data_IF_236466839705
#
_entry.id   IF_236466839705
#
_cell.length_a   1.000
_cell.length_b   1.000
_cell.length_c   1.000
_cell.angle_alpha   90.00
_cell.angle_beta   90.00
_cell.angle_gamma   90.00
#
_symmetry.space_group_name_H-M   'P 1'
#
loop_
_entity.id
_entity.type
_entity.pdbx_description
1 polymer ?
2 non-polymer ?
3 non-polymer ?
4 water ?
#
# COMPACT_ATOMS: atom_id res chain seq x y z
N UNK A 7 -25.85 3.00 -5.08
CA UNK A 7 -25.60 1.66 -4.47
C UNK A 7 -24.36 1.68 -3.52
N UNK A 8 -24.30 2.66 -2.58
CA UNK A 8 -23.03 3.01 -1.88
C UNK A 8 -22.53 1.96 -0.90
N UNK A 9 -21.22 1.95 -0.64
CA UNK A 9 -20.68 1.08 0.39
C UNK A 9 -20.99 1.64 1.77
N UNK A 10 -21.29 0.73 2.70
CA UNK A 10 -21.55 1.10 4.08
C UNK A 10 -20.31 0.84 4.97
N UNK A 11 -19.14 0.62 4.36
CA UNK A 11 -17.90 0.34 5.10
C UNK A 11 -17.28 1.60 5.70
N UNK A 12 -17.07 1.62 7.03
CA UNK A 12 -16.28 2.66 7.66
C UNK A 12 -14.93 2.87 6.94
N UNK A 13 -14.73 4.05 6.38
CA UNK A 13 -13.49 4.38 5.70
C UNK A 13 -13.07 5.79 6.12
N UNK A 14 -11.79 6.12 5.95
CA UNK A 14 -11.29 7.45 6.23
C UNK A 14 -9.91 7.62 5.62
N UNK A 15 -9.64 8.81 5.05
CA UNK A 15 -8.33 9.18 4.55
C UNK A 15 -8.08 10.64 4.88
N UNK A 16 -7.19 10.92 5.83
CA UNK A 16 -6.99 12.28 6.26
C UNK A 16 -5.57 12.70 5.96
N UNK A 17 -5.38 14.00 5.73
CA UNK A 17 -4.15 14.56 5.20
C UNK A 17 -3.56 15.67 6.12
N UNK A 18 -2.27 15.94 5.99
CA UNK A 18 -1.58 16.88 6.90
C UNK A 18 -2.01 18.26 6.51
N UNK A 19 -2.26 19.16 7.46
CA UNK A 19 -2.54 20.53 7.11
C UNK A 19 -1.27 21.23 6.66
N UNK A 20 -1.15 21.53 5.36
CA UNK A 20 0.08 22.17 4.95
C UNK A 20 0.28 23.59 5.52
N UNK A 21 -0.79 24.21 6.04
CA UNK A 21 -0.63 25.50 6.70
C UNK A 21 0.03 25.41 8.06
N UNK A 22 -0.12 24.28 8.75
CA UNK A 22 0.38 24.12 10.13
C UNK A 22 1.81 23.63 10.17
N UNK A 23 2.75 24.48 9.75
CA UNK A 23 4.19 24.20 9.81
C UNK A 23 4.63 24.02 11.26
N UNK A 24 5.39 22.97 11.56
CA UNK A 24 5.88 22.72 12.92
C UNK A 24 4.92 21.85 13.71
N UNK A 25 3.92 21.31 13.02
CA UNK A 25 2.89 20.51 13.66
C UNK A 25 2.39 19.44 12.67
N UNK A 26 1.59 18.51 13.21
CA UNK A 26 0.93 17.53 12.38
C UNK A 26 -0.56 17.51 12.63
N UNK A 27 -1.29 18.26 11.82
CA UNK A 27 -2.73 18.45 12.02
C UNK A 27 -3.39 17.65 10.91
N UNK A 28 -4.11 16.58 11.29
CA UNK A 28 -4.90 15.80 10.34
C UNK A 28 -6.16 16.59 9.92
N UNK A 29 -6.46 16.61 8.62
CA UNK A 29 -7.65 17.27 8.09
C UNK A 29 -8.48 16.32 7.20
N UNK A 30 -9.78 16.24 7.48
CA UNK A 30 -10.73 15.62 6.56
C UNK A 30 -11.41 16.70 5.73
N UNK A 31 -11.23 17.95 6.12
CA UNK A 31 -11.81 19.09 5.44
C UNK A 31 -10.71 19.70 4.61
N UNK A 32 -10.56 19.12 3.44
CA UNK A 32 -9.59 19.49 2.47
C UNK A 32 -9.92 18.62 1.28
N UNK A 33 -9.56 19.11 0.11
CA UNK A 33 -9.74 18.39 -1.13
C UNK A 33 -9.17 16.99 -0.94
N UNK A 34 -9.88 15.99 -1.41
CA UNK A 34 -9.33 14.65 -1.49
C UNK A 34 -9.03 14.00 -0.13
N UNK A 35 -9.83 14.37 0.87
CA UNK A 35 -9.76 13.81 2.22
C UNK A 35 -11.17 13.51 2.63
N UNK A 36 -11.38 12.48 3.44
CA UNK A 36 -12.74 12.11 3.75
C UNK A 36 -12.90 11.26 4.97
N UNK A 37 -14.12 11.33 5.47
CA UNK A 37 -14.65 10.49 6.53
C UNK A 37 -15.96 9.93 6.00
N UNK A 38 -16.25 8.66 6.24
CA UNK A 38 -17.51 8.03 5.78
C UNK A 38 -17.97 6.90 6.68
N UNK A 39 -19.29 6.70 6.74
CA UNK A 39 -19.90 5.59 7.42
C UNK A 39 -19.47 5.54 8.89
N UNK A 40 -19.46 6.70 9.52
CA UNK A 40 -19.31 6.83 10.95
C UNK A 40 -17.93 7.12 11.54
N UNK A 41 -16.91 7.31 10.69
CA UNK A 41 -15.56 7.49 11.24
C UNK A 41 -15.40 8.97 11.56
N UNK A 42 -14.85 9.26 12.74
CA UNK A 42 -14.71 10.67 13.14
C UNK A 42 -13.25 11.06 13.24
N UNK A 43 -12.99 12.34 13.00
CA UNK A 43 -11.70 12.93 13.31
C UNK A 43 -11.93 13.81 14.51
N UNK A 44 -11.43 13.36 15.67
CA UNK A 44 -11.54 14.11 16.93
C UNK A 44 -10.19 14.23 17.64
N UNK A 45 -9.87 15.45 18.06
CA UNK A 45 -8.63 15.78 18.72
C UNK A 45 -7.43 15.13 18.04
N UNK A 46 -7.45 15.23 16.72
CA UNK A 46 -6.37 14.75 15.87
C UNK A 46 -6.30 13.23 15.79
N UNK A 47 -7.40 12.57 16.07
CA UNK A 47 -7.42 11.10 16.11
C UNK A 47 -8.62 10.58 15.32
N UNK A 48 -8.46 9.43 14.70
CA UNK A 48 -9.56 8.77 14.00
C UNK A 48 -10.26 7.88 15.01
N UNK A 49 -11.60 7.95 15.05
CA UNK A 49 -12.43 7.11 15.91
C UNK A 49 -13.14 6.02 15.10
N UNK A 50 -13.01 4.78 15.56
CA UNK A 50 -13.59 3.62 14.90
C UNK A 50 -15.04 3.48 15.38
N UNK A 51 -16.01 3.40 14.45
CA UNK A 51 -17.43 3.40 14.83
C UNK A 51 -18.00 2.03 15.08
N UNK A 52 -17.38 1.00 14.53
CA UNK A 52 -17.76 -0.41 14.79
C UNK A 52 -16.58 -1.35 14.72
N UNK A 53 -16.73 -2.50 15.39
CA UNK A 53 -15.69 -3.48 15.45
C UNK A 53 -15.46 -4.15 14.11
N UNK A 54 -14.28 -4.73 13.96
CA UNK A 54 -13.98 -5.50 12.76
C UNK A 54 -12.54 -5.31 12.38
N UNK A 55 -12.12 -6.03 11.34
CA UNK A 55 -10.79 -5.96 10.75
C UNK A 55 -10.69 -4.67 9.95
N UNK A 56 -9.60 -3.95 10.12
CA UNK A 56 -9.35 -2.71 9.41
C UNK A 56 -7.93 -2.68 8.90
N UNK A 57 -7.75 -2.24 7.67
CA UNK A 57 -6.43 -1.84 7.19
C UNK A 57 -6.25 -0.46 7.74
N UNK A 58 -5.13 -0.23 8.42
CA UNK A 58 -4.69 1.10 8.86
C UNK A 58 -3.46 1.39 7.99
N UNK A 59 -3.34 2.62 7.51
CA UNK A 59 -2.20 3.00 6.66
C UNK A 59 -1.81 4.47 6.85
N UNK A 60 -0.54 4.76 6.66
CA UNK A 60 -0.09 6.12 6.77
C UNK A 60 1.27 6.32 6.14
N UNK A 61 1.51 7.53 5.67
CA UNK A 61 2.80 7.90 5.14
C UNK A 61 3.05 9.27 5.67
N UNK A 62 4.26 9.52 6.13
CA UNK A 62 4.76 10.86 6.35
C UNK A 62 6.02 11.00 5.50
N UNK A 63 6.39 12.24 5.20
CA UNK A 63 7.55 12.51 4.39
C UNK A 63 8.45 13.51 5.09
N UNK A 64 9.73 13.19 5.13
CA UNK A 64 10.73 14.05 5.75
C UNK A 64 11.69 14.56 4.72
N UNK A 65 11.95 15.87 4.76
CA UNK A 65 12.99 16.51 3.95
C UNK A 65 13.89 17.34 4.84
N UNK A 66 15.17 17.32 4.54
CA UNK A 66 16.13 18.17 5.22
C UNK A 66 17.21 18.63 4.28
N UNK A 67 17.88 19.71 4.69
CA UNK A 67 18.91 20.35 3.91
C UNK A 67 20.21 20.04 4.60
N UNK A 68 21.10 19.33 3.90
CA UNK A 68 22.36 18.87 4.48
C UNK A 68 22.15 18.04 5.72
N UNK A 69 23.24 17.53 6.27
CA UNK A 69 23.13 16.78 7.50
C UNK A 69 23.97 17.24 8.67
N UNK A 70 23.26 17.67 9.72
CA UNK A 70 23.84 18.39 10.79
C UNK A 70 24.55 17.48 11.81
N UNK A 71 25.45 18.13 12.56
CA UNK A 71 25.99 17.68 13.85
C UNK A 71 25.04 16.78 14.65
N UNK A 73 22.98 11.47 13.47
CA UNK A 73 22.57 12.22 14.67
C UNK A 73 21.07 12.54 14.73
N UNK A 74 20.33 12.26 13.65
CA UNK A 74 18.90 12.56 13.62
C UNK A 74 18.15 11.29 13.44
N UNK A 75 17.23 11.00 14.38
CA UNK A 75 16.38 9.84 14.26
C UNK A 75 14.96 10.29 13.93
N UNK A 76 14.37 9.72 12.89
CA UNK A 76 13.02 10.07 12.45
C UNK A 76 12.09 8.94 12.83
N UNK A 77 11.04 9.20 13.61
CA UNK A 77 10.08 8.14 13.94
C UNK A 77 8.66 8.43 13.46
N UNK A 78 7.90 7.37 13.22
CA UNK A 78 6.49 7.51 12.90
C UNK A 78 5.83 6.38 13.63
N UNK A 79 4.73 6.66 14.30
CA UNK A 79 4.09 5.67 15.16
C UNK A 79 2.61 5.77 14.99
N UNK A 80 1.95 4.62 14.87
CA UNK A 80 0.50 4.58 14.95
C UNK A 80 0.11 3.92 16.25
N UNK A 81 -0.75 4.59 17.03
CA UNK A 81 -1.16 4.10 18.35
C UNK A 81 -2.65 3.87 18.43
N UNK A 82 -3.04 3.05 19.38
CA UNK A 82 -4.44 2.76 19.60
C UNK A 82 -4.78 3.06 21.05
N UNK A 83 -5.84 3.85 21.28
CA UNK A 83 -6.47 4.03 22.59
C UNK A 83 -7.83 3.30 22.65
N UNK A 84 -7.86 2.10 23.20
CA UNK A 84 -9.12 1.32 23.30
C UNK A 84 -10.03 1.85 24.41
N UNK A 85 -11.33 1.73 24.21
CA UNK A 85 -12.30 2.07 25.24
C UNK A 85 -12.02 1.31 26.56
N UNK A 86 -11.61 0.05 26.43
CA UNK A 86 -11.38 -0.84 27.58
C UNK A 86 -10.10 -0.58 28.28
N UNK A 87 -9.27 0.25 27.69
CA UNK A 87 -7.89 0.40 28.13
C UNK A 87 -7.43 1.69 27.55
N UNK A 88 -7.77 2.78 28.21
CA UNK A 88 -7.60 4.11 27.58
C UNK A 88 -6.23 4.69 27.84
N UNK A 89 -5.24 4.06 27.20
CA UNK A 89 -3.88 4.59 27.10
C UNK A 89 -3.25 4.14 25.77
N UNK A 90 -2.29 4.93 25.28
CA UNK A 90 -1.73 4.70 23.96
C UNK A 90 -0.97 3.38 23.88
N UNK A 91 -1.41 2.47 23.01
CA UNK A 91 -0.64 1.27 22.69
C UNK A 91 -0.15 1.36 21.25
N UNK A 92 1.16 1.28 21.03
CA UNK A 92 1.72 1.18 19.67
C UNK A 92 1.16 0.02 18.88
N UNK A 93 0.64 0.30 17.68
CA UNK A 93 0.26 -0.77 16.74
C UNK A 93 1.36 -1.02 15.69
N UNK A 94 1.87 0.09 15.15
CA UNK A 94 2.88 0.14 14.08
C UNK A 94 3.89 1.22 14.39
N UNK A 95 5.13 1.05 13.95
CA UNK A 95 6.22 1.93 14.33
C UNK A 95 7.44 1.80 13.42
N UNK A 96 8.10 2.92 13.14
CA UNK A 96 9.31 2.91 12.29
C UNK A 96 10.26 4.05 12.61
N UNK A 97 11.53 3.83 12.33
CA UNK A 97 12.60 4.77 12.64
C UNK A 97 13.58 4.79 11.48
N UNK A 98 14.07 5.97 11.12
CA UNK A 98 15.05 6.07 10.08
C UNK A 98 16.09 7.10 10.46
N UNK A 99 17.32 6.88 10.02
CA UNK A 99 18.39 7.90 10.04
C UNK A 99 18.57 8.34 8.61
N UNK A 100 18.20 9.60 8.30
CA UNK A 100 18.45 10.09 6.96
C UNK A 100 19.92 10.34 6.69
N UNK A 101 20.76 10.39 7.71
CA UNK A 101 22.23 10.46 7.47
C UNK A 101 23.08 9.54 8.33
N UNK A 112 22.64 20.02 -0.35
CA UNK A 112 22.58 18.62 0.09
C UNK A 112 21.21 18.26 0.69
N UNK A 113 20.12 18.38 -0.12
CA UNK A 113 18.82 17.95 0.40
C UNK A 113 18.59 16.42 0.36
N UNK A 114 17.84 15.92 1.35
CA UNK A 114 17.44 14.51 1.39
C UNK A 114 15.95 14.39 1.66
N UNK A 115 15.36 13.28 1.19
CA UNK A 115 13.95 12.99 1.38
C UNK A 115 13.83 11.56 1.84
N UNK A 116 13.05 11.37 2.90
CA UNK A 116 12.86 10.10 3.59
C UNK A 116 11.39 9.91 3.91
N UNK A 117 10.68 9.13 3.10
CA UNK A 117 9.31 8.82 3.42
C UNK A 117 9.29 7.66 4.38
N UNK A 118 8.32 7.66 5.29
CA UNK A 118 8.08 6.52 6.14
C UNK A 118 6.63 6.07 5.89
N UNK A 119 6.48 4.78 5.68
CA UNK A 119 5.22 4.13 5.47
C UNK A 119 4.94 3.17 6.61
N UNK A 120 3.71 3.22 7.13
CA UNK A 120 3.20 2.19 8.03
C UNK A 120 1.80 1.73 7.63
N UNK A 121 1.59 0.43 7.70
CA UNK A 121 0.24 -0.10 7.63
C UNK A 121 0.15 -1.54 8.08
N UNK A 122 -1.06 -1.96 8.36
CA UNK A 122 -1.32 -3.33 8.70
C UNK A 122 -2.79 -3.52 8.91
N UNK A 123 -3.18 -4.78 9.18
CA UNK A 123 -4.55 -5.15 9.41
C UNK A 123 -4.71 -5.49 10.89
N UNK A 124 -5.73 -4.89 11.53
CA UNK A 124 -5.95 -5.09 12.97
C UNK A 124 -7.43 -5.20 13.28
N UNK A 125 -7.72 -6.02 14.29
CA UNK A 125 -9.05 -6.06 14.90
C UNK A 125 -9.22 -4.84 15.81
N UNK A 126 -10.26 -4.05 15.57
CA UNK A 126 -10.49 -2.80 16.29
C UNK A 126 -11.90 -2.81 16.89
N UNK A 127 -12.07 -2.11 18.00
CA UNK A 127 -13.35 -2.05 18.68
C UNK A 127 -13.98 -0.68 18.50
N UNK A 128 -15.30 -0.68 18.71
CA UNK A 128 -16.11 0.53 18.62
C UNK A 128 -15.54 1.52 19.61
N UNK A 129 -15.36 2.76 19.18
CA UNK A 129 -14.85 3.81 20.03
C UNK A 129 -13.35 3.78 20.28
N UNK A 130 -12.62 2.90 19.58
CA UNK A 130 -11.16 2.99 19.61
C UNK A 130 -10.69 4.28 18.96
N UNK A 131 -9.60 4.83 19.50
CA UNK A 131 -9.01 6.09 19.06
C UNK A 131 -7.59 5.86 18.49
N UNK A 132 -7.37 6.27 17.25
CA UNK A 132 -6.16 5.91 16.59
C UNK A 132 -5.38 7.18 16.36
N UNK A 133 -4.08 7.07 16.55
CA UNK A 133 -3.22 8.21 16.50
C UNK A 133 -2.08 7.85 15.60
N UNK A 134 -1.55 8.85 14.91
CA UNK A 134 -0.48 8.70 13.94
C UNK A 134 0.45 9.90 14.10
N UNK A 135 1.61 9.67 14.70
CA UNK A 135 2.45 10.77 15.16
C UNK A 135 3.92 10.65 14.73
N UNK A 136 4.56 11.81 14.59
CA UNK A 136 6.01 11.88 14.34
C UNK A 136 6.73 12.58 15.50
N UNK A 137 8.03 12.33 15.62
CA UNK A 137 8.84 13.01 16.61
C UNK A 137 9.49 14.27 16.06
N UNK A 138 9.64 14.37 14.74
CA UNK A 138 10.28 15.55 14.15
C UNK A 138 9.39 16.25 13.13
N UNK A 139 8.38 16.99 13.62
CA UNK A 139 7.49 17.80 12.78
C UNK A 139 8.22 18.91 12.03
N UNK A 140 9.39 19.28 12.53
CA UNK A 140 10.19 20.29 11.89
C UNK A 140 10.84 19.79 10.60
N UNK A 141 10.99 18.48 10.45
CA UNK A 141 11.48 17.91 9.17
C UNK A 141 10.36 17.52 8.19
N UNK A 142 9.11 17.53 8.65
CA UNK A 142 8.01 17.20 7.79
C UNK A 142 8.00 18.12 6.60
N UNK A 143 7.71 17.54 5.43
CA UNK A 143 7.63 18.25 4.17
C UNK A 143 6.22 18.10 3.59
N UNK A 144 5.48 19.19 3.49
CA UNK A 144 4.22 19.14 2.73
C UNK A 144 4.03 20.34 1.81
N UNK A 145 5.07 20.60 1.04
CA UNK A 145 5.02 21.57 -0.07
C UNK A 145 3.98 21.20 -1.14
N UNK A 146 3.46 19.99 -1.06
CA UNK A 146 2.54 19.50 -2.06
C UNK A 146 1.62 18.53 -1.38
N UNK A 147 0.45 18.33 -1.92
CA UNK A 147 -0.43 17.35 -1.32
C UNK A 147 0.02 15.93 -1.63
N UNK A 148 -0.57 15.01 -0.90
CA UNK A 148 -0.37 13.60 -1.13
C UNK A 148 0.86 13.03 -0.45
N UNK A 149 1.63 13.86 0.22
CA UNK A 149 2.89 13.43 0.79
C UNK A 149 2.73 12.90 2.20
N UNK A 150 1.67 13.30 2.89
CA UNK A 150 1.51 12.99 4.29
C UNK A 150 0.04 12.67 4.49
N UNK A 151 -0.26 11.45 4.95
CA UNK A 151 -1.64 11.02 5.05
C UNK A 151 -1.78 9.85 6.00
N UNK A 152 -3.04 9.57 6.31
CA UNK A 152 -3.36 8.67 7.39
C UNK A 152 -4.77 8.22 7.22
N UNK A 153 -5.02 6.92 7.30
CA UNK A 153 -6.37 6.41 7.00
C UNK A 153 -6.63 4.99 7.45
N UNK A 154 -7.92 4.62 7.54
CA UNK A 154 -8.35 3.26 7.85
C UNK A 154 -9.38 2.86 6.83
N UNK A 155 -9.47 1.56 6.53
CA UNK A 155 -10.46 1.01 5.61
C UNK A 155 -10.98 -0.27 6.26
N UNK A 156 -12.29 -0.35 6.51
CA UNK A 156 -12.88 -1.58 7.07
C UNK A 156 -12.82 -2.70 6.06
N UNK A 157 -12.27 -3.85 6.44
CA UNK A 157 -12.25 -5.02 5.54
C UNK A 157 -13.58 -5.77 5.55
N UNK B 8 -21.51 -11.77 -11.98
CA UNK B 8 -20.38 -10.87 -12.14
C UNK B 8 -20.62 -9.46 -11.55
N UNK B 9 -19.64 -9.01 -10.77
CA UNK B 9 -19.65 -7.66 -10.25
C UNK B 9 -19.87 -6.61 -11.33
N UNK B 10 -20.66 -5.60 -11.00
CA UNK B 10 -20.77 -4.39 -11.79
C UNK B 10 -19.79 -3.29 -11.31
N UNK B 11 -18.94 -3.58 -10.33
CA UNK B 11 -18.05 -2.55 -9.77
C UNK B 11 -16.98 -2.10 -10.78
N UNK B 12 -16.87 -0.78 -11.01
CA UNK B 12 -15.77 -0.28 -11.84
C UNK B 12 -14.42 -0.61 -11.23
N UNK B 13 -13.59 -1.29 -12.02
CA UNK B 13 -12.26 -1.65 -11.57
C UNK B 13 -11.28 -1.51 -12.71
N UNK B 14 -10.02 -1.58 -12.37
CA UNK B 14 -8.97 -1.51 -13.38
C UNK B 14 -7.66 -1.88 -12.73
N UNK B 15 -6.86 -2.68 -13.42
CA UNK B 15 -5.49 -2.93 -13.06
C UNK B 15 -4.62 -2.93 -14.28
N UNK B 16 -3.73 -1.93 -14.42
CA UNK B 16 -2.86 -1.77 -15.61
C UNK B 16 -1.40 -1.86 -15.23
N UNK B 17 -0.60 -2.28 -16.22
CA UNK B 17 0.77 -2.68 -15.98
C UNK B 17 1.72 -1.85 -16.84
N UNK B 18 2.97 -1.76 -16.44
CA UNK B 18 3.91 -0.91 -17.16
C UNK B 18 4.35 -1.59 -18.47
N UNK B 19 4.52 -0.82 -19.53
CA UNK B 19 5.21 -1.33 -20.74
C UNK B 19 6.74 -1.33 -20.54
N UNK B 20 7.37 -2.53 -20.49
CA UNK B 20 8.82 -2.62 -20.25
C UNK B 20 9.68 -1.98 -21.34
N UNK B 21 9.24 -2.04 -22.60
CA UNK B 21 10.04 -1.49 -23.70
C UNK B 21 9.54 -0.16 -24.16
N UNK B 22 8.79 0.52 -23.29
CA UNK B 22 8.58 1.96 -23.44
C UNK B 22 9.82 2.72 -22.95
N UNK B 23 10.57 3.31 -23.87
CA UNK B 23 11.80 4.01 -23.55
C UNK B 23 11.50 5.38 -22.92
N UNK B 24 12.15 5.68 -21.80
CA UNK B 24 12.03 6.99 -21.16
C UNK B 24 10.58 7.44 -20.94
N UNK B 25 9.73 6.48 -20.58
CA UNK B 25 8.30 6.69 -20.44
C UNK B 25 7.75 5.75 -19.38
N UNK B 26 6.68 6.18 -18.69
CA UNK B 26 5.91 5.23 -17.86
C UNK B 26 4.56 4.95 -18.52
N UNK B 27 4.50 3.87 -19.31
CA UNK B 27 3.34 3.64 -20.17
C UNK B 27 2.48 2.52 -19.68
N UNK B 28 1.20 2.82 -19.45
CA UNK B 28 0.23 1.86 -18.88
C UNK B 28 -0.48 1.08 -19.98
N UNK B 29 -0.57 -0.25 -19.80
CA UNK B 29 -1.26 -1.14 -20.71
C UNK B 29 -2.34 -1.91 -20.01
N UNK B 30 -3.44 -2.20 -20.71
CA UNK B 30 -4.43 -3.17 -20.20
C UNK B 30 -4.49 -4.47 -21.00
N UNK B 31 -3.94 -4.47 -22.20
CA UNK B 31 -4.07 -5.61 -23.09
C UNK B 31 -2.95 -6.59 -22.83
N UNK B 32 -2.94 -7.09 -21.60
CA UNK B 32 -1.90 -7.94 -21.06
C UNK B 32 -2.51 -8.94 -20.14
N UNK B 33 -1.82 -10.04 -19.95
CA UNK B 33 -2.34 -11.04 -19.06
C UNK B 33 -2.43 -10.40 -17.69
N UNK B 34 -3.46 -10.79 -16.95
CA UNK B 34 -3.64 -10.36 -15.58
C UNK B 34 -3.75 -8.84 -15.42
N UNK B 35 -4.36 -8.19 -16.42
CA UNK B 35 -4.60 -6.75 -16.39
C UNK B 35 -6.05 -6.46 -16.79
N UNK B 36 -6.66 -5.45 -16.18
CA UNK B 36 -8.12 -5.23 -16.29
C UNK B 36 -8.53 -3.81 -16.60
N UNK B 37 -9.57 -3.70 -17.42
CA UNK B 37 -10.50 -2.53 -17.48
C UNK B 37 -11.88 -3.14 -17.49
N UNK B 38 -12.70 -2.79 -16.52
CA UNK B 38 -13.99 -3.42 -16.41
C UNK B 38 -15.02 -2.45 -15.90
N UNK B 39 -16.26 -2.67 -16.33
CA UNK B 39 -17.44 -2.00 -15.81
C UNK B 39 -17.40 -0.48 -15.94
N UNK B 40 -16.72 -0.05 -16.99
CA UNK B 40 -16.74 1.34 -17.42
C UNK B 40 -15.41 2.05 -17.43
N UNK B 41 -14.44 1.61 -16.63
CA UNK B 41 -13.18 2.32 -16.55
C UNK B 41 -12.51 2.28 -17.92
N UNK B 42 -11.98 3.44 -18.32
CA UNK B 42 -11.31 3.61 -19.59
C UNK B 42 -9.84 3.92 -19.40
N UNK B 43 -9.03 3.56 -20.38
CA UNK B 43 -7.64 3.96 -20.40
C UNK B 43 -7.40 4.89 -21.59
N UNK B 44 -7.27 6.18 -21.31
CA UNK B 44 -7.16 7.18 -22.35
C UNK B 44 -5.98 8.09 -22.07
N UNK B 45 -5.08 8.24 -23.05
CA UNK B 45 -3.90 9.10 -22.91
C UNK B 45 -3.11 8.87 -21.62
N UNK B 46 -2.90 7.58 -21.33
CA UNK B 46 -2.13 7.12 -20.17
C UNK B 46 -2.82 7.34 -18.82
N UNK B 47 -4.11 7.63 -18.87
CA UNK B 47 -4.85 7.93 -17.67
C UNK B 47 -6.04 7.00 -17.53
N UNK B 48 -6.43 6.76 -16.29
CA UNK B 48 -7.66 6.01 -16.00
C UNK B 48 -8.81 6.98 -15.77
N UNK B 49 -9.88 6.86 -16.58
CA UNK B 49 -11.09 7.67 -16.45
C UNK B 49 -12.17 6.91 -15.69
N UNK B 50 -12.83 7.58 -14.75
CA UNK B 50 -13.81 6.94 -13.90
C UNK B 50 -15.19 7.12 -14.52
N UNK B 51 -16.03 6.08 -14.49
CA UNK B 51 -17.32 6.15 -15.16
C UNK B 51 -18.49 6.55 -14.24
N UNK B 52 -18.36 6.37 -12.92
CA UNK B 52 -19.37 6.84 -11.98
C UNK B 52 -18.84 7.26 -10.61
N UNK B 53 -19.50 8.23 -9.99
CA UNK B 53 -19.07 8.75 -8.72
C UNK B 53 -19.15 7.71 -7.57
N UNK B 54 -18.32 7.92 -6.57
CA UNK B 54 -18.39 7.15 -5.33
C UNK B 54 -17.02 6.94 -4.75
N UNK B 55 -16.96 6.17 -3.68
CA UNK B 55 -15.71 5.84 -3.05
C UNK B 55 -14.93 4.81 -3.89
N UNK B 56 -13.65 5.08 -4.11
CA UNK B 56 -12.78 4.14 -4.80
C UNK B 56 -11.54 3.92 -3.98
N UNK B 57 -10.98 2.72 -4.06
CA UNK B 57 -9.60 2.49 -3.66
C UNK B 57 -8.75 2.80 -4.88
N UNK B 58 -7.61 3.46 -4.67
CA UNK B 58 -6.67 3.77 -5.75
C UNK B 58 -5.31 3.32 -5.27
N UNK B 59 -4.54 2.69 -6.15
CA UNK B 59 -3.26 2.10 -5.76
C UNK B 59 -2.29 2.13 -6.91
N UNK B 60 -1.01 2.25 -6.58
CA UNK B 60 0.03 2.07 -7.59
C UNK B 60 1.38 1.63 -6.98
N UNK B 61 2.13 0.87 -7.76
CA UNK B 61 3.48 0.45 -7.40
C UNK B 61 4.39 0.73 -8.56
N UNK B 62 5.55 1.29 -8.27
CA UNK B 62 6.69 1.25 -9.18
C UNK B 62 7.84 0.66 -8.40
N UNK B 63 8.85 0.20 -9.12
CA UNK B 63 10.00 -0.39 -8.49
C UNK B 63 11.19 0.15 -9.20
N UNK B 64 12.05 0.84 -8.48
CA UNK B 64 13.20 1.45 -9.08
C UNK B 64 14.41 0.69 -8.69
N UNK B 65 15.43 0.80 -9.52
CA UNK B 65 16.64 0.05 -9.30
C UNK B 65 17.82 0.77 -9.90
N UNK B 66 18.87 0.96 -9.10
CA UNK B 66 20.13 1.50 -9.60
C UNK B 66 21.28 0.57 -9.29
N UNK B 67 22.41 0.81 -9.94
CA UNK B 67 23.67 0.13 -9.61
C UNK B 67 24.63 1.06 -8.88
N UNK B 68 24.78 0.80 -7.58
CA UNK B 68 25.53 1.67 -6.70
C UNK B 68 25.03 3.09 -6.66
N UNK B 69 25.87 3.96 -6.13
CA UNK B 69 25.57 5.37 -6.13
C UNK B 69 26.79 6.24 -6.24
N UNK B 70 26.77 7.10 -7.28
CA UNK B 70 27.73 8.16 -7.47
C UNK B 70 27.26 9.51 -6.90
N UNK B 71 25.97 9.64 -6.55
CA UNK B 71 25.47 10.86 -5.91
C UNK B 71 24.58 10.51 -4.70
N UNK B 73 22.52 12.60 -4.21
CA UNK B 73 21.73 13.62 -4.96
C UNK B 73 20.56 13.05 -5.75
N UNK B 74 20.72 11.82 -6.28
CA UNK B 74 19.63 11.12 -6.98
C UNK B 74 18.34 11.12 -6.14
N UNK B 75 17.24 11.49 -6.79
CA UNK B 75 15.91 11.52 -6.21
C UNK B 75 14.96 10.74 -7.09
N UNK B 76 14.08 9.99 -6.42
CA UNK B 76 13.05 9.18 -7.05
C UNK B 76 11.70 9.69 -6.61
N UNK B 77 10.76 9.86 -7.54
CA UNK B 77 9.41 10.26 -7.13
C UNK B 77 8.32 9.43 -7.82
N UNK B 78 7.22 9.30 -7.12
CA UNK B 78 6.09 8.55 -7.61
C UNK B 78 4.82 9.27 -7.17
N UNK B 79 3.96 9.57 -8.15
CA UNK B 79 2.86 10.46 -7.90
C UNK B 79 1.62 10.00 -8.62
N UNK B 80 0.57 9.75 -7.81
CA UNK B 80 -0.76 9.55 -8.31
C UNK B 80 -1.50 10.88 -8.21
N UNK B 81 -2.14 11.24 -9.32
CA UNK B 81 -2.81 12.50 -9.48
C UNK B 81 -4.23 12.34 -9.95
N UNK B 82 -5.00 13.40 -9.65
CA UNK B 82 -6.40 13.49 -10.01
C UNK B 82 -6.68 14.79 -10.82
N UNK B 83 -7.32 14.61 -11.99
CA UNK B 83 -7.96 15.69 -12.70
C UNK B 83 -9.48 15.57 -12.49
N UNK B 84 -10.08 16.46 -11.72
CA UNK B 84 -11.54 16.50 -11.58
C UNK B 84 -12.17 17.30 -12.73
N UNK B 85 -13.06 16.68 -13.50
CA UNK B 85 -13.65 17.34 -14.66
C UNK B 85 -14.27 18.66 -14.26
N UNK B 86 -14.95 18.64 -13.13
CA UNK B 86 -15.60 19.86 -12.62
C UNK B 86 -14.65 21.06 -12.42
N UNK B 87 -13.45 20.79 -11.89
CA UNK B 87 -12.48 21.83 -11.56
C UNK B 87 -11.45 22.05 -12.64
N UNK B 88 -11.30 21.11 -13.56
CA UNK B 88 -10.25 21.23 -14.56
C UNK B 88 -8.89 21.62 -13.95
N UNK B 89 -8.50 20.89 -12.90
CA UNK B 89 -7.20 21.03 -12.23
C UNK B 89 -6.53 19.66 -12.03
N UNK B 90 -5.21 19.66 -11.89
CA UNK B 90 -4.44 18.42 -11.63
C UNK B 90 -3.83 18.44 -10.24
N UNK B 91 -4.34 17.59 -9.36
CA UNK B 91 -3.90 17.53 -7.96
C UNK B 91 -3.37 16.12 -7.58
N UNK B 92 -2.24 16.11 -6.85
CA UNK B 92 -1.67 14.91 -6.26
C UNK B 92 -2.65 14.40 -5.22
N UNK B 93 -2.93 13.10 -5.23
CA UNK B 93 -3.59 12.39 -4.14
C UNK B 93 -2.56 11.65 -3.27
N UNK B 94 -1.56 11.06 -3.91
CA UNK B 94 -0.53 10.30 -3.18
C UNK B 94 0.80 10.53 -3.86
N UNK B 95 1.80 10.94 -3.09
CA UNK B 95 3.10 11.27 -3.65
C UNK B 95 4.23 11.00 -2.64
N UNK B 96 5.26 10.29 -3.10
CA UNK B 96 6.44 10.03 -2.30
C UNK B 96 7.68 10.52 -3.03
N UNK B 97 8.58 11.12 -2.28
CA UNK B 97 9.87 11.55 -2.79
C UNK B 97 10.84 10.84 -1.89
N UNK B 98 11.86 10.24 -2.48
CA UNK B 98 12.76 9.33 -1.78
C UNK B 98 14.21 9.54 -2.27
N UNK B 99 15.17 9.58 -1.34
CA UNK B 99 16.57 9.60 -1.77
C UNK B 99 17.14 8.22 -1.58
N UNK B 100 17.33 7.47 -2.67
CA UNK B 100 18.21 6.38 -2.43
C UNK B 100 19.58 7.01 -2.25
N UNK B 101 20.44 6.34 -1.49
CA UNK B 101 21.78 6.83 -1.23
C UNK B 101 21.85 8.24 -0.71
N UNK B 111 30.18 -1.16 -6.25
CA UNK B 111 29.13 -0.91 -7.22
C UNK B 111 27.92 -1.86 -7.11
N UNK B 112 27.44 -2.15 -5.88
CA UNK B 112 26.31 -3.07 -5.69
C UNK B 112 24.87 -2.48 -5.95
N UNK B 113 23.93 -3.33 -6.38
CA UNK B 113 22.57 -2.91 -6.78
C UNK B 113 21.59 -2.59 -5.64
N UNK B 114 20.95 -1.40 -5.68
CA UNK B 114 19.86 -1.07 -4.73
C UNK B 114 18.49 -1.19 -5.45
N UNK B 115 17.43 -1.37 -4.67
CA UNK B 115 16.05 -1.40 -5.15
C UNK B 115 15.22 -0.55 -4.24
N UNK B 116 14.26 0.18 -4.78
CA UNK B 116 13.33 0.95 -3.95
C UNK B 116 11.94 0.75 -4.54
N UNK B 117 11.08 0.00 -3.86
CA UNK B 117 9.71 -0.16 -4.27
C UNK B 117 8.85 0.87 -3.57
N UNK B 118 8.03 1.61 -4.32
CA UNK B 118 7.13 2.56 -3.69
C UNK B 118 5.76 2.13 -4.01
N UNK B 119 5.01 1.78 -2.95
CA UNK B 119 3.57 1.40 -3.04
C UNK B 119 2.74 2.53 -2.44
N UNK B 120 1.81 3.06 -3.23
CA UNK B 120 0.95 4.14 -2.85
C UNK B 120 -0.45 3.60 -2.89
N UNK B 121 -1.19 3.78 -1.78
CA UNK B 121 -2.57 3.40 -1.76
C UNK B 121 -3.40 4.29 -0.85
N UNK B 122 -4.68 4.40 -1.17
CA UNK B 122 -5.62 5.05 -0.29
C UNK B 122 -7.04 4.94 -0.80
N UNK B 123 -7.97 5.44 -0.01
CA UNK B 123 -9.35 5.52 -0.42
C UNK B 123 -9.73 6.98 -0.72
N UNK B 124 -10.48 7.14 -1.82
CA UNK B 124 -10.90 8.46 -2.30
C UNK B 124 -12.34 8.52 -2.84
N UNK B 125 -12.97 9.67 -2.65
CA UNK B 125 -14.24 10.01 -3.30
C UNK B 125 -13.92 10.59 -4.66
N UNK B 126 -14.37 9.91 -5.71
CA UNK B 126 -14.16 10.36 -7.09
C UNK B 126 -15.49 10.65 -7.77
N UNK B 127 -15.47 11.43 -8.87
CA UNK B 127 -16.65 11.80 -9.66
C UNK B 127 -16.60 11.28 -11.10
N UNK B 128 -17.78 11.09 -11.66
CA UNK B 128 -17.90 10.62 -13.04
C UNK B 128 -17.10 11.52 -13.96
N UNK B 129 -16.23 10.95 -14.77
CA UNK B 129 -15.35 11.74 -15.67
C UNK B 129 -13.98 12.15 -15.13
N UNK B 130 -13.70 11.90 -13.86
CA UNK B 130 -12.39 12.22 -13.32
C UNK B 130 -11.35 11.30 -13.97
N UNK B 131 -10.12 11.81 -14.00
CA UNK B 131 -9.03 11.19 -14.72
C UNK B 131 -7.92 10.99 -13.70
N UNK B 132 -7.23 9.86 -13.78
CA UNK B 132 -6.23 9.52 -12.81
C UNK B 132 -4.90 9.20 -13.47
N UNK B 133 -3.86 9.84 -12.99
CA UNK B 133 -2.51 9.60 -13.45
C UNK B 133 -1.64 8.99 -12.40
N UNK B 134 -0.64 8.27 -12.87
CA UNK B 134 0.33 7.62 -12.03
C UNK B 134 1.65 7.80 -12.77
N UNK B 135 2.52 8.61 -12.22
CA UNK B 135 3.71 9.05 -12.89
C UNK B 135 4.94 9.08 -11.97
N UNK B 136 6.11 8.96 -12.58
CA UNK B 136 7.40 9.05 -11.90
C UNK B 136 8.28 10.05 -12.63
N UNK B 137 9.39 10.40 -11.99
CA UNK B 137 10.37 11.33 -12.55
C UNK B 137 11.45 10.68 -13.43
N UNK B 138 11.75 9.39 -13.18
CA UNK B 138 12.92 8.70 -13.74
C UNK B 138 12.57 7.33 -14.33
N UNK B 139 11.98 7.31 -15.53
CA UNK B 139 11.63 6.03 -16.13
C UNK B 139 12.83 5.13 -16.36
N UNK B 140 13.98 5.72 -16.57
CA UNK B 140 15.21 4.94 -16.70
C UNK B 140 15.57 4.10 -15.47
N UNK B 141 15.05 4.42 -14.30
CA UNK B 141 15.43 3.65 -13.10
C UNK B 141 14.45 2.48 -12.85
N UNK B 142 13.41 2.37 -13.67
CA UNK B 142 12.41 1.31 -13.52
C UNK B 142 13.04 -0.04 -13.80
N UNK B 143 12.57 -1.04 -13.06
CA UNK B 143 13.05 -2.41 -13.21
C UNK B 143 11.90 -3.34 -13.60
N UNK B 144 12.18 -4.24 -14.54
CA UNK B 144 11.14 -5.10 -15.11
C UNK B 144 11.65 -6.54 -15.15
N UNK B 145 12.50 -6.90 -14.19
CA UNK B 145 13.18 -8.20 -14.16
C UNK B 145 12.14 -9.30 -14.19
N UNK B 146 11.14 -9.16 -13.33
CA UNK B 146 9.98 -10.04 -13.33
C UNK B 146 8.76 -9.23 -13.66
N UNK B 147 7.67 -9.93 -13.87
CA UNK B 147 6.39 -9.33 -14.10
C UNK B 147 5.76 -8.98 -12.75
N UNK B 148 4.80 -8.07 -12.78
CA UNK B 148 4.10 -7.63 -11.58
C UNK B 148 4.79 -6.59 -10.71
N UNK B 149 5.81 -5.91 -11.25
CA UNK B 149 6.61 -4.97 -10.46
C UNK B 149 6.16 -3.53 -10.58
N UNK B 150 5.30 -3.24 -11.55
CA UNK B 150 4.96 -1.88 -11.85
C UNK B 150 3.52 -1.87 -12.32
N UNK B 151 2.64 -1.27 -11.52
CA UNK B 151 1.21 -1.35 -11.79
C UNK B 151 0.39 -0.18 -11.21
N UNK B 152 -0.84 -0.08 -11.69
CA UNK B 152 -1.70 1.04 -11.39
C UNK B 152 -3.15 0.58 -11.48
N UNK B 153 -3.94 0.82 -10.43
CA UNK B 153 -5.30 0.32 -10.42
C UNK B 153 -6.25 1.05 -9.49
N UNK B 154 -7.55 0.91 -9.76
CA UNK B 154 -8.59 1.45 -8.87
C UNK B 154 -9.68 0.38 -8.66
N UNK B 155 -10.40 0.48 -7.55
CA UNK B 155 -11.47 -0.47 -7.23
C UNK B 155 -12.59 0.28 -6.54
N UNK B 156 -13.71 0.48 -7.24
CA UNK B 156 -14.90 1.10 -6.68
C UNK B 156 -15.35 0.33 -5.46
N UNK B 157 -15.72 1.03 -4.41
CA UNK B 157 -16.26 0.35 -3.25
C UNK B 157 -17.75 0.17 -3.42
N UNK C 11 -20.27 -13.31 -0.17
CA UNK C 11 -18.93 -12.61 -0.30
C UNK C 11 -17.78 -13.50 0.18
N UNK C 12 -17.15 -14.29 -0.72
CA UNK C 12 -15.95 -15.00 -0.23
C UNK C 12 -14.85 -14.04 0.15
N UNK C 13 -14.31 -14.20 1.35
CA UNK C 13 -13.21 -13.40 1.84
C UNK C 13 -12.27 -14.36 2.52
N UNK C 14 -11.06 -13.91 2.80
CA UNK C 14 -10.08 -14.68 3.52
C UNK C 14 -8.93 -13.76 3.89
N UNK C 15 -8.47 -13.87 5.14
CA UNK C 15 -7.34 -13.15 5.64
C UNK C 15 -6.56 -14.09 6.48
N UNK C 16 -5.36 -14.45 6.02
CA UNK C 16 -4.50 -15.36 6.73
C UNK C 16 -3.22 -14.65 7.20
N UNK C 17 -2.64 -15.17 8.26
CA UNK C 17 -1.47 -14.56 8.88
C UNK C 17 -0.38 -15.61 9.01
N UNK C 18 0.82 -15.13 9.26
CA UNK C 18 1.98 -16.01 9.37
C UNK C 18 2.06 -16.57 10.80
N UNK C 19 2.44 -17.84 10.87
CA UNK C 19 2.75 -18.47 12.15
C UNK C 19 4.01 -17.89 12.83
N UNK C 20 3.87 -17.28 14.02
CA UNK C 20 5.08 -16.92 14.81
C UNK C 20 5.84 -18.17 15.34
N UNK C 21 5.11 -19.30 15.44
CA UNK C 21 5.62 -20.62 15.85
C UNK C 21 5.96 -21.44 14.59
N UNK C 22 6.93 -20.95 13.81
CA UNK C 22 7.34 -21.64 12.60
C UNK C 22 8.83 -21.41 12.31
N UNK C 23 9.55 -22.49 11.99
CA UNK C 23 11.01 -22.46 11.76
C UNK C 23 11.38 -22.34 10.28
N UNK C 24 11.95 -21.20 9.91
CA UNK C 24 12.51 -20.98 8.56
C UNK C 24 11.54 -21.24 7.43
N UNK C 25 10.35 -20.70 7.59
CA UNK C 25 9.25 -21.01 6.70
C UNK C 25 8.28 -19.84 6.82
N UNK C 26 7.53 -19.60 5.75
CA UNK C 26 6.43 -18.64 5.77
C UNK C 26 5.14 -19.44 5.63
N UNK C 27 4.45 -19.66 6.75
CA UNK C 27 3.28 -20.51 6.78
C UNK C 27 2.02 -19.74 7.20
N UNK C 28 1.04 -19.80 6.31
CA UNK C 28 -0.19 -19.06 6.49
C UNK C 28 -1.17 -19.85 7.34
N UNK C 29 -1.64 -19.22 8.41
CA UNK C 29 -2.69 -19.79 9.24
C UNK C 29 -4.00 -19.02 9.04
N UNK C 30 -5.12 -19.72 9.15
CA UNK C 30 -6.43 -19.07 9.22
C UNK C 30 -6.94 -18.99 10.68
N UNK C 31 -6.87 -20.11 11.41
CA UNK C 31 -7.24 -20.16 12.83
C UNK C 31 -6.08 -19.62 13.68
N UNK C 32 -5.78 -18.33 13.50
CA UNK C 32 -4.99 -17.55 14.45
C UNK C 32 -5.90 -16.45 14.94
N UNK C 33 -5.44 -15.68 15.93
CA UNK C 33 -6.20 -14.53 16.42
C UNK C 33 -6.40 -13.50 15.29
N UNK C 34 -7.67 -13.18 15.00
CA UNK C 34 -8.01 -12.21 13.95
C UNK C 34 -7.74 -12.75 12.52
N UNK C 35 -8.39 -13.85 12.15
CA UNK C 35 -8.17 -14.51 10.85
C UNK C 35 -9.46 -15.07 10.25
N UNK C 36 -10.20 -14.19 9.58
CA UNK C 36 -11.33 -14.57 8.74
C UNK C 36 -10.83 -15.64 7.76
N UNK C 37 -11.78 -16.23 7.04
CA UNK C 37 -11.55 -17.25 6.03
C UNK C 37 -12.94 -17.85 5.89
N UNK C 38 -13.76 -17.15 5.10
CA UNK C 38 -15.19 -17.39 5.04
C UNK C 38 -15.68 -17.77 3.63
N UNK C 39 -16.92 -18.27 3.56
CA UNK C 39 -17.64 -18.52 2.31
C UNK C 39 -16.88 -19.35 1.24
N UNK C 40 -15.97 -20.20 1.71
CA UNK C 40 -15.40 -21.26 0.88
C UNK C 40 -13.96 -21.07 0.44
N UNK C 41 -13.27 -20.08 1.02
CA UNK C 41 -11.88 -19.85 0.60
C UNK C 41 -10.95 -20.79 1.35
N UNK C 42 -10.60 -21.91 0.71
CA UNK C 42 -9.69 -22.90 1.27
C UNK C 42 -8.26 -22.37 1.41
N UNK C 43 -7.54 -22.87 2.40
CA UNK C 43 -6.10 -22.69 2.51
C UNK C 43 -5.49 -24.09 2.46
N UNK C 44 -5.10 -24.51 1.26
CA UNK C 44 -4.45 -25.80 1.05
C UNK C 44 -3.05 -25.67 0.46
N UNK C 45 -2.10 -26.36 1.07
CA UNK C 45 -0.70 -26.38 0.62
C UNK C 45 -0.11 -24.97 0.70
N UNK C 46 -0.64 -24.19 1.63
CA UNK C 46 -0.15 -22.85 1.91
C UNK C 46 -0.58 -21.83 0.84
N UNK C 47 -1.68 -22.14 0.16
CA UNK C 47 -2.13 -21.38 -0.99
C UNK C 47 -3.63 -21.16 -0.86
N UNK C 48 -4.08 -19.97 -1.23
CA UNK C 48 -5.49 -19.69 -1.21
C UNK C 48 -6.05 -20.23 -2.48
N UNK C 49 -7.12 -21.03 -2.38
CA UNK C 49 -7.72 -21.68 -3.53
C UNK C 49 -8.97 -20.89 -3.76
N UNK C 50 -9.16 -20.41 -4.99
CA UNK C 50 -10.27 -19.54 -5.35
C UNK C 50 -11.55 -20.36 -5.51
N UNK C 51 -12.58 -20.06 -4.70
CA UNK C 51 -13.82 -20.84 -4.69
C UNK C 51 -14.71 -20.63 -5.88
N UNK C 52 -14.67 -19.45 -6.49
CA UNK C 52 -15.58 -19.12 -7.63
C UNK C 52 -14.95 -18.09 -8.56
N UNK C 53 -15.33 -18.12 -9.82
CA UNK C 53 -14.75 -17.20 -10.79
C UNK C 53 -15.28 -15.79 -10.52
N UNK C 54 -14.44 -14.77 -10.75
CA UNK C 54 -14.83 -13.35 -10.59
C UNK C 54 -13.67 -12.40 -10.30
N UNK C 55 -14.04 -11.18 -9.94
CA UNK C 55 -13.07 -10.15 -9.56
C UNK C 55 -12.70 -10.23 -8.08
N UNK C 56 -11.40 -10.22 -7.77
CA UNK C 56 -10.92 -10.25 -6.40
C UNK C 56 -9.85 -9.18 -6.12
N UNK C 57 -9.92 -8.58 -4.95
CA UNK C 57 -8.85 -7.76 -4.44
C UNK C 57 -7.89 -8.75 -3.80
N UNK C 58 -6.61 -8.67 -4.11
CA UNK C 58 -5.64 -9.60 -3.56
C UNK C 58 -4.63 -8.72 -2.89
N UNK C 59 -4.24 -9.02 -1.65
CA UNK C 59 -3.31 -8.15 -0.95
C UNK C 59 -2.40 -8.93 -0.09
N UNK C 60 -1.30 -8.30 0.31
CA UNK C 60 -0.29 -8.97 1.10
C UNK C 60 0.59 -7.98 1.85
N UNK C 61 1.25 -8.47 2.89
CA UNK C 61 2.40 -7.76 3.45
C UNK C 61 3.33 -8.76 4.16
N UNK C 62 4.61 -8.49 4.09
CA UNK C 62 5.59 -9.20 4.91
C UNK C 62 6.53 -8.24 5.49
N UNK C 63 7.22 -8.69 6.53
CA UNK C 63 8.17 -7.86 7.23
C UNK C 63 9.50 -8.59 7.40
N UNK C 64 10.57 -7.95 6.98
CA UNK C 64 11.88 -8.48 7.23
C UNK C 64 12.60 -7.68 8.34
N UNK C 65 13.47 -8.38 9.07
CA UNK C 65 14.40 -7.76 10.04
C UNK C 65 15.74 -8.49 10.06
N UNK C 66 16.78 -7.73 10.42
CA UNK C 66 18.15 -8.22 10.57
C UNK C 66 18.99 -7.29 11.46
N UNK C 67 20.16 -7.77 11.88
CA UNK C 67 21.06 -6.96 12.73
C UNK C 67 22.36 -6.64 11.97
N UNK C 68 22.45 -5.44 11.43
CA UNK C 68 23.57 -5.07 10.57
C UNK C 68 23.54 -5.89 9.29
N UNK C 69 24.48 -5.61 8.39
CA UNK C 69 24.71 -6.43 7.19
C UNK C 69 26.10 -7.04 7.24
N UNK C 73 25.43 -10.22 0.21
CA UNK C 73 24.53 -9.16 -0.29
C UNK C 73 23.13 -9.69 -0.57
N UNK C 74 22.24 -9.50 0.40
CA UNK C 74 20.92 -10.06 0.37
C UNK C 74 19.95 -9.14 -0.37
N UNK C 75 19.12 -9.74 -1.20
CA UNK C 75 17.98 -9.08 -1.74
C UNK C 75 16.78 -9.80 -1.15
N UNK C 76 15.82 -9.02 -0.67
CA UNK C 76 14.60 -9.55 -0.08
C UNK C 76 13.47 -9.48 -1.11
N UNK C 77 12.87 -10.59 -1.48
CA UNK C 77 11.76 -10.49 -2.42
C UNK C 77 10.52 -11.08 -1.81
N UNK C 78 9.39 -10.51 -2.19
CA UNK C 78 8.10 -11.02 -1.83
C UNK C 78 7.25 -11.04 -3.08
N UNK C 79 6.42 -12.04 -3.25
CA UNK C 79 5.76 -12.21 -4.52
C UNK C 79 4.46 -12.97 -4.37
N UNK C 80 3.42 -12.49 -5.04
CA UNK C 80 2.17 -13.22 -5.14
C UNK C 80 1.97 -13.77 -6.56
N UNK C 81 1.63 -15.07 -6.65
CA UNK C 81 1.45 -15.69 -7.94
C UNK C 81 0.07 -16.32 -8.07
N UNK C 82 -0.27 -16.61 -9.31
CA UNK C 82 -1.51 -17.22 -9.71
C UNK C 82 -1.13 -18.52 -10.41
N UNK C 83 -1.53 -19.63 -9.79
CA UNK C 83 -1.38 -20.95 -10.36
C UNK C 83 -2.70 -21.33 -11.02
N UNK C 84 -2.78 -21.18 -12.35
CA UNK C 84 -4.03 -21.41 -13.08
C UNK C 84 -4.58 -22.86 -12.96
N UNK C 85 -5.90 -22.98 -12.95
CA UNK C 85 -6.58 -24.25 -12.75
C UNK C 85 -6.49 -25.17 -13.99
N UNK C 86 -6.46 -24.56 -15.19
CA UNK C 86 -6.42 -25.29 -16.49
C UNK C 86 -5.01 -25.28 -17.09
N UNK C 87 -4.50 -24.08 -17.39
CA UNK C 87 -3.10 -23.91 -17.83
C UNK C 87 -2.14 -24.76 -16.95
N UNK C 88 -1.92 -24.31 -15.71
CA UNK C 88 -1.21 -25.06 -14.62
C UNK C 88 0.21 -24.55 -14.25
N UNK C 89 0.70 -23.50 -14.92
CA UNK C 89 1.98 -22.91 -14.52
C UNK C 89 1.75 -21.76 -13.53
N UNK C 90 2.83 -21.17 -13.05
CA UNK C 90 2.81 -20.15 -12.01
C UNK C 90 3.26 -18.81 -12.63
N UNK C 91 2.42 -17.80 -12.49
CA UNK C 91 2.72 -16.48 -13.03
C UNK C 91 2.72 -15.42 -11.91
N UNK C 92 3.75 -14.58 -11.87
CA UNK C 92 3.76 -13.40 -10.95
C UNK C 92 2.55 -12.53 -11.20
N UNK C 93 1.83 -12.21 -10.12
CA UNK C 93 0.78 -11.22 -10.17
C UNK C 93 1.27 -9.86 -9.66
N UNK C 94 1.95 -9.88 -8.52
CA UNK C 94 2.40 -8.70 -7.80
C UNK C 94 3.71 -9.16 -7.18
N UNK C 95 4.72 -8.27 -7.21
CA UNK C 95 6.08 -8.60 -6.81
C UNK C 95 6.93 -7.36 -6.61
N UNK C 96 7.82 -7.41 -5.61
CA UNK C 96 8.75 -6.32 -5.28
C UNK C 96 10.00 -6.87 -4.62
N UNK C 97 11.00 -6.00 -4.60
CA UNK C 97 12.34 -6.34 -4.16
C UNK C 97 12.86 -5.19 -3.33
N UNK C 98 13.44 -5.52 -2.18
CA UNK C 98 14.22 -4.57 -1.40
C UNK C 98 15.66 -5.00 -1.18
N UNK C 99 16.48 -3.99 -0.89
CA UNK C 99 17.89 -4.15 -0.69
C UNK C 99 18.25 -3.56 0.67
N UNK C 100 18.26 -4.39 1.73
CA UNK C 100 18.47 -3.79 3.05
C UNK C 100 19.84 -3.09 3.27
N UNK C 101 20.87 -3.45 2.51
CA UNK C 101 22.09 -2.62 2.46
C UNK C 101 22.63 -2.53 1.04
N UNK C 112 23.63 -2.39 13.84
CA UNK C 112 22.40 -1.60 13.93
C UNK C 112 21.25 -2.39 13.28
N UNK C 113 20.18 -2.73 14.06
CA UNK C 113 19.10 -3.53 13.50
C UNK C 113 18.24 -2.73 12.53
N UNK C 114 17.66 -3.45 11.54
CA UNK C 114 16.82 -2.85 10.49
C UNK C 114 15.51 -3.61 10.27
N UNK C 115 14.59 -2.95 9.58
CA UNK C 115 13.22 -3.43 9.39
C UNK C 115 12.76 -3.00 8.00
N UNK C 116 12.42 -3.94 7.14
CA UNK C 116 12.00 -3.58 5.78
C UNK C 116 10.71 -4.31 5.46
N UNK C 117 9.59 -3.59 5.35
CA UNK C 117 8.38 -4.31 4.92
C UNK C 117 8.28 -4.26 3.41
N UNK C 118 7.45 -5.14 2.84
CA UNK C 118 7.09 -5.05 1.44
C UNK C 118 5.60 -5.12 1.30
N UNK C 119 5.01 -4.16 0.59
CA UNK C 119 3.55 -4.08 0.41
C UNK C 119 3.16 -4.59 -0.95
N UNK C 120 2.02 -5.28 -1.04
CA UNK C 120 1.48 -5.74 -2.32
C UNK C 120 -0.02 -5.75 -2.30
N UNK C 121 -0.61 -5.41 -3.44
CA UNK C 121 -2.05 -5.54 -3.62
C UNK C 121 -2.60 -5.00 -4.93
N UNK C 122 -3.70 -5.57 -5.35
CA UNK C 122 -4.32 -5.18 -6.58
C UNK C 122 -5.55 -6.03 -6.87
N UNK C 123 -6.18 -5.75 -8.01
CA UNK C 123 -7.43 -6.40 -8.39
C UNK C 123 -7.23 -7.24 -9.64
N UNK C 124 -7.84 -8.42 -9.62
CA UNK C 124 -7.61 -9.44 -10.64
C UNK C 124 -8.88 -10.26 -10.94
N UNK C 125 -9.05 -10.58 -12.21
CA UNK C 125 -10.01 -11.57 -12.65
C UNK C 125 -9.33 -12.91 -12.42
N UNK C 126 -10.02 -13.78 -11.68
CA UNK C 126 -9.51 -15.08 -11.31
C UNK C 126 -10.52 -16.14 -11.70
N UNK C 127 -10.07 -17.38 -11.92
CA UNK C 127 -10.99 -18.50 -12.21
C UNK C 127 -11.19 -19.45 -11.01
N UNK C 128 -12.33 -20.12 -11.00
CA UNK C 128 -12.61 -21.15 -10.01
C UNK C 128 -11.50 -22.21 -10.09
N UNK C 129 -10.89 -22.49 -8.94
CA UNK C 129 -9.85 -23.48 -8.89
C UNK C 129 -8.44 -22.94 -8.93
N UNK C 130 -8.25 -21.74 -9.47
CA UNK C 130 -6.95 -21.12 -9.46
C UNK C 130 -6.45 -21.10 -8.00
N UNK C 131 -5.13 -21.18 -7.82
CA UNK C 131 -4.51 -21.08 -6.52
C UNK C 131 -3.66 -19.81 -6.45
N UNK C 132 -3.47 -19.28 -5.25
CA UNK C 132 -2.67 -18.08 -5.04
C UNK C 132 -1.57 -18.30 -3.99
N UNK C 133 -0.33 -18.00 -4.40
CA UNK C 133 0.85 -18.09 -3.55
C UNK C 133 1.28 -16.71 -3.05
N UNK C 134 1.85 -16.67 -1.85
CA UNK C 134 2.37 -15.46 -1.29
C UNK C 134 3.64 -15.87 -0.59
N UNK C 135 4.78 -15.55 -1.20
CA UNK C 135 6.02 -16.17 -0.83
C UNK C 135 7.16 -15.19 -0.76
N UNK C 136 8.17 -15.57 0.00
CA UNK C 136 9.39 -14.81 0.10
C UNK C 136 10.53 -15.72 -0.24
N UNK C 137 11.70 -15.12 -0.50
CA UNK C 137 12.91 -15.85 -0.84
C UNK C 137 13.81 -16.06 0.37
N UNK C 138 13.79 -15.13 1.33
CA UNK C 138 14.60 -15.20 2.56
C UNK C 138 13.77 -15.27 3.84
N UNK C 139 13.16 -16.44 4.10
CA UNK C 139 12.44 -16.65 5.33
C UNK C 139 13.33 -16.67 6.56
N UNK C 140 14.64 -16.66 6.35
CA UNK C 140 15.54 -16.49 7.47
C UNK C 140 15.61 -15.03 8.00
N UNK C 141 15.11 -14.06 7.21
CA UNK C 141 15.07 -12.63 7.64
C UNK C 141 13.67 -12.20 7.99
N UNK C 142 12.74 -13.14 7.95
CA UNK C 142 11.35 -12.86 8.23
C UNK C 142 11.20 -12.49 9.69
N UNK C 143 10.32 -11.54 9.96
CA UNK C 143 10.05 -11.12 11.31
C UNK C 143 8.65 -11.57 11.66
N UNK C 144 8.54 -12.65 12.42
CA UNK C 144 7.25 -13.23 12.77
C UNK C 144 6.93 -12.95 14.24
N UNK C 145 7.43 -11.82 14.74
CA UNK C 145 7.41 -11.48 16.18
C UNK C 145 5.99 -11.31 16.82
N UNK C 146 5.00 -11.03 15.97
CA UNK C 146 3.59 -10.88 16.39
C UNK C 146 2.76 -10.98 15.11
N UNK C 147 1.67 -10.23 15.01
CA UNK C 147 0.96 -10.06 13.71
C UNK C 147 0.69 -8.57 13.47
N UNK C 148 -0.14 -8.27 12.47
CA UNK C 148 -0.37 -6.89 12.03
C UNK C 148 0.21 -6.72 10.63
N UNK C 149 1.48 -7.05 10.46
CA UNK C 149 2.15 -6.75 9.21
C UNK C 149 2.83 -7.90 8.44
N UNK C 150 2.54 -9.14 8.81
CA UNK C 150 2.82 -10.26 7.92
C UNK C 150 1.53 -10.99 7.63
N UNK C 151 0.91 -10.71 6.48
CA UNK C 151 -0.44 -11.24 6.12
C UNK C 151 -0.60 -11.44 4.62
N UNK C 152 -1.68 -12.11 4.27
CA UNK C 152 -2.02 -12.43 2.90
C UNK C 152 -3.51 -12.60 2.85
N UNK C 153 -4.18 -12.03 1.85
CA UNK C 153 -5.64 -12.11 1.78
C UNK C 153 -6.26 -11.82 0.42
N UNK C 154 -7.53 -12.21 0.27
CA UNK C 154 -8.27 -11.93 -0.94
C UNK C 154 -9.70 -11.61 -0.54
N UNK C 155 -10.38 -10.75 -1.29
CA UNK C 155 -11.76 -10.35 -1.00
C UNK C 155 -12.52 -10.32 -2.33
N UNK C 156 -13.59 -11.09 -2.44
CA UNK C 156 -14.40 -11.07 -3.64
C UNK C 156 -15.17 -9.79 -3.66
N UNK C 157 -15.22 -9.20 -4.84
CA UNK C 157 -15.93 -7.97 -5.06
C UNK C 157 -17.28 -8.35 -5.63
#
# INVERSE_FOLDING_TARGET
VRSSSRTPSDKPVAHVVANPQAEGQLQWLNRRANALLANGVELRDNQLVVPSEGLYLIYSQVLFKGQGCPSTHVLLTHTISRIAVSYQTKVNLLSAIKSPCQRETPEGAEAKPWYEPIYLGGVFQLEKGDRLSAEINRPDYLDFAESGQVYFGIIAL
VRSSSRTPSDKPVAHVVANPQAEGQLQWLNRRANALLANGVELRDNQLVVPSEGLYLIYSQVLFKGQGCPSTHVLLTHTISRIAVSYQTKVNLLSAIKSPCQRETPEGAEAKPWYEPIYLGGVFQLEKGDRLSAEINRPDYLDFAESGQVYFGIIAL
VRSSSRTPSDKPVAHVVANPQAEGQLQWLNRRANALLANGVELRDNQLVVPSEGLYLIYSQVLFKGQGCPSTHVLLTHTISRIAVSYQTKVNLLSAIKSPCQRETPEGAEAKPWYEPIYLGGVFQLEKGDRLSAEINRPDYLDFAESGQVYFGIIAL
#
